data_IF_147674133608
#
_entry.id   IF_147674133608
#
_cell.length_a   1.000
_cell.length_b   1.000
_cell.length_c   1.000
_cell.angle_alpha   90.00
_cell.angle_beta   90.00
_cell.angle_gamma   90.00
#
_symmetry.space_group_name_H-M   'P 1'
#
loop_
_entity.id
_entity.type
_entity.pdbx_description
1 polymer ?
#
# COMPACT_ATOMS: atom_id res chain seq x y z
N UNK A 1 -6.06 -3.43 54.81
CA UNK A 1 -5.94 -2.27 54.12
C UNK A 1 -6.94 -2.44 52.66
N UNK A 2 -7.60 -1.60 52.28
CA UNK A 2 -8.94 -2.11 51.23
C UNK A 2 -8.16 -1.73 49.79
N UNK A 3 -8.30 -2.97 48.90
CA UNK A 3 -7.79 -3.11 47.85
C UNK A 3 -8.19 -1.62 46.70
N UNK A 4 -9.22 -1.12 47.12
CA UNK A 4 -9.44 0.49 46.65
C UNK A 4 -8.40 1.43 46.52
N UNK A 5 -7.51 1.52 47.79
CA UNK A 5 -6.47 2.19 48.50
C UNK A 5 -5.14 2.23 48.07
N UNK A 6 -4.81 1.31 47.42
CA UNK A 6 -3.91 0.12 46.69
C UNK A 6 -3.72 0.44 45.15
N UNK A 7 -4.82 0.05 44.66
CA UNK A 7 -5.29 0.81 43.02
C UNK A 7 -4.82 1.95 43.04
N UNK A 8 -5.84 3.18 43.99
CA UNK A 8 -5.55 4.52 43.54
C UNK A 8 -3.62 4.98 43.93
N UNK A 9 -3.18 4.68 45.18
CA UNK A 9 -1.90 4.34 45.49
C UNK A 9 -1.12 4.23 44.04
N UNK A 10 -1.58 3.50 43.56
CA UNK A 10 -0.59 2.93 42.20
C UNK A 10 -0.67 3.93 40.76
N UNK A 11 -2.42 4.22 40.77
CA UNK A 11 -2.31 5.02 39.37
C UNK A 11 -1.75 6.51 39.82
N UNK A 12 -1.78 7.15 41.42
CA UNK A 12 -0.65 8.50 41.56
C UNK A 12 0.51 8.03 41.40
N UNK A 13 1.39 7.04 41.55
CA UNK A 13 2.44 6.60 41.55
C UNK A 13 2.88 6.65 40.14
N UNK A 14 2.32 6.45 39.07
CA UNK A 14 2.50 6.61 38.01
C UNK A 14 1.83 7.49 37.03
N UNK A 15 1.53 8.58 37.26
CA UNK A 15 0.90 10.17 37.10
C UNK A 15 2.30 10.92 37.88
N UNK A 16 3.00 10.55 38.61
CA UNK A 16 4.10 11.46 39.13
C UNK A 16 5.33 11.12 38.43
N UNK A 17 5.30 9.70 37.50
CA UNK A 17 6.50 9.13 36.92
C UNK A 17 6.59 9.78 35.33
N UNK A 18 5.06 10.19 34.96
CA UNK A 18 4.71 10.62 33.49
C UNK A 18 5.07 12.45 33.68
N UNK A 19 5.24 13.16 34.66
CA UNK A 19 5.56 14.65 34.91
C UNK A 19 7.24 14.83 34.94
N UNK A 20 7.84 13.27 35.26
CA UNK A 20 9.77 13.85 35.64
C UNK A 20 10.64 13.62 34.34
N UNK A 21 9.58 13.08 33.42
CA UNK A 21 10.56 13.06 31.76
C UNK A 21 10.72 14.18 31.27
N UNK A 22 11.55 14.62 31.70
CA UNK A 22 12.27 15.84 31.09
C UNK A 22 12.25 15.96 29.55
N UNK A 23 11.98 17.08 28.96
CA UNK A 23 12.05 17.14 27.21
C UNK A 23 13.84 17.51 27.02
N UNK A 24 14.31 16.30 26.58
CA UNK A 24 15.88 16.53 25.90
C UNK A 24 15.38 17.67 24.81
N UNK A 25 15.25 18.79 24.81
CA UNK A 25 15.35 20.05 23.43
C UNK A 25 16.63 19.04 22.20
N UNK A 26 16.58 18.16 21.57
CA UNK A 26 17.83 18.05 20.40
C UNK A 26 17.81 19.15 19.82
N UNK A 27 18.71 20.31 20.32
CA UNK A 27 19.01 21.27 19.37
C UNK A 27 19.95 20.93 18.37
N UNK A 28 19.97 21.04 17.03
CA UNK A 28 20.17 20.29 15.84
C UNK A 28 21.41 21.43 15.76
N UNK A 29 22.23 21.90 16.44
CA UNK A 29 23.57 22.62 15.99
C UNK A 29 24.71 22.18 15.35
N UNK A 30 24.82 20.97 15.39
CA UNK A 30 25.97 20.36 15.31
C UNK A 30 26.39 19.40 14.07
N UNK A 31 25.24 19.58 13.30
CA UNK A 31 25.33 18.79 11.52
C UNK A 31 25.79 20.06 10.78
N UNK A 32 25.13 21.25 10.93
CA UNK A 32 25.60 22.07 9.88
C UNK A 32 26.95 22.96 10.09
N UNK A 33 27.48 22.85 11.41
CA UNK A 33 29.15 23.42 11.66
C UNK A 33 29.94 21.93 10.81
N UNK A 34 29.65 20.97 10.89
CA UNK A 34 30.65 19.66 9.68
C UNK A 34 30.49 19.74 8.25
N UNK A 35 28.92 20.34 7.54
CA UNK A 35 29.17 20.73 6.69
C UNK A 35 29.56 22.19 6.23
N UNK A 36 29.86 22.75 7.12
CA UNK A 36 30.47 24.12 6.41
C UNK A 36 31.92 24.00 6.81
N UNK A 37 32.53 22.97 7.35
CA UNK A 37 34.02 22.50 7.40
C UNK A 37 34.30 21.86 6.52
N UNK A 38 33.54 20.92 5.81
CA UNK A 38 33.95 20.24 4.50
C UNK A 38 34.15 20.93 3.48
N UNK A 39 33.34 21.56 3.33
CA UNK A 39 33.03 23.24 1.96
C UNK A 39 34.46 24.05 2.41
N UNK A 40 35.51 24.08 3.39
CA UNK A 40 36.54 24.91 3.40
C UNK A 40 37.61 24.37 3.01
N UNK A 41 37.36 23.15 2.72
CA UNK A 41 38.72 21.78 2.31
C UNK A 41 39.20 21.73 0.69
N UNK A 42 37.85 22.86 -0.05
CA UNK A 42 38.07 22.72 -1.96
C UNK A 42 39.25 23.53 -1.83
N UNK A 43 40.60 22.91 -2.26
CA UNK A 43 42.00 23.59 -2.84
C UNK A 43 41.48 24.82 -3.80
N UNK A 44 41.54 26.16 -3.60
CA UNK A 44 41.26 27.22 -4.53
C UNK A 44 42.64 26.67 -5.77
N UNK A 45 42.27 26.94 -6.51
CA UNK A 45 43.04 26.91 -7.98
C UNK A 45 42.64 28.22 -8.53
N UNK A 46 43.91 28.66 -8.49
CA UNK A 46 44.38 30.14 -8.51
C UNK A 46 43.77 30.48 -10.40
N UNK A 47 43.52 31.32 -10.48
CA UNK A 47 43.09 32.68 -11.50
C UNK A 47 44.59 31.90 -12.64
N UNK A 48 44.66 32.30 -14.08
CA UNK A 48 44.79 32.30 -15.25
C UNK A 48 43.58 32.60 -16.42
N UNK A 49 44.18 34.01 -16.52
CA UNK A 49 43.20 34.85 -17.55
C UNK A 49 43.22 33.60 -19.06
N UNK A 50 42.09 33.73 -19.18
CA UNK A 50 42.24 33.87 -21.06
C UNK A 50 40.74 33.83 -21.24
N UNK A 51 40.68 34.51 -22.22
CA UNK A 51 38.95 35.40 -22.74
C UNK A 51 38.73 33.78 -24.04
N UNK A 52 37.37 33.64 -23.53
CA UNK A 52 36.03 33.56 -24.69
C UNK A 52 35.05 33.17 -23.53
N UNK A 53 33.80 34.11 -24.72
CA UNK A 53 32.34 34.18 -24.59
C UNK A 53 31.88 33.08 -23.69
N UNK A 54 31.08 34.26 -23.12
CA UNK A 54 29.98 33.96 -21.92
C UNK A 54 29.26 32.88 -22.29
N UNK A 55 28.85 31.99 -21.41
CA UNK A 55 27.73 31.06 -21.71
C UNK A 55 27.17 31.26 -20.34
N UNK A 56 26.10 32.04 -20.38
CA UNK A 56 25.58 32.58 -18.75
C UNK A 56 25.46 31.14 -18.61
N UNK A 57 25.36 31.05 -17.06
CA UNK A 57 25.07 30.12 -15.83
C UNK A 57 23.21 29.85 -16.36
N UNK A 58 22.54 30.57 -16.64
CA UNK A 58 21.05 30.98 -17.02
C UNK A 58 21.36 29.82 -17.95
N UNK A 59 21.56 29.74 -19.16
CA UNK A 59 21.83 29.15 -20.32
C UNK A 59 21.81 27.28 -20.19
N UNK A 60 22.50 27.33 -19.09
CA UNK A 60 23.15 25.87 -18.89
C UNK A 60 22.05 25.40 -17.90
N UNK A 61 21.28 25.94 -16.73
CA UNK A 61 20.23 25.80 -16.58
C UNK A 61 18.97 25.75 -16.86
N UNK A 62 18.74 26.55 -17.99
CA UNK A 62 17.67 25.88 -19.48
C UNK A 62 18.07 24.96 -20.30
N UNK A 63 18.94 24.68 -20.27
CA UNK A 63 19.49 23.06 -21.06
C UNK A 63 19.14 22.18 -20.20
N UNK A 64 19.09 21.78 -18.94
CA UNK A 64 18.80 20.87 -18.01
C UNK A 64 17.31 20.66 -17.83
N UNK A 65 16.56 21.69 -18.54
CA UNK A 65 15.08 21.52 -17.98
C UNK A 65 14.45 20.60 -19.10
N UNK A 66 14.99 20.04 -20.20
CA UNK A 66 14.27 19.99 -21.15
C UNK A 66 15.06 18.07 -21.58
N UNK A 67 15.38 17.95 -20.50
CA UNK A 67 15.46 16.09 -20.56
C UNK A 67 14.23 15.79 -19.63
N UNK A 68 12.81 16.08 -19.97
CA UNK A 68 12.05 14.93 -19.64
C UNK A 68 12.62 13.66 -20.15
N UNK A 69 13.04 12.70 -19.02
CA UNK A 69 13.10 11.26 -19.26
C UNK A 69 11.27 11.05 -19.29
N UNK A 70 10.96 10.90 -20.75
CA UNK A 70 10.16 10.11 -21.07
C UNK A 70 10.20 8.36 -20.47
N UNK A 71 9.71 8.62 -19.02
CA UNK A 71 9.64 7.67 -18.25
C UNK A 71 8.47 6.80 -18.99
N UNK A 72 9.30 6.04 -20.07
CA UNK A 72 8.57 4.87 -20.72
C UNK A 72 7.59 3.97 -19.78
N UNK A 73 6.29 4.42 -19.55
CA UNK A 73 5.42 3.75 -18.67
C UNK A 73 5.32 2.27 -19.23
N UNK A 74 5.47 1.30 -18.81
CA UNK A 74 5.72 -0.65 -19.22
C UNK A 74 4.01 -0.86 -18.59
N UNK A 75 2.97 -1.41 -19.25
CA UNK A 75 1.66 -1.44 -19.09
C UNK A 75 2.09 -3.11 -18.94
N UNK A 76 0.54 -3.50 -18.06
CA UNK A 76 0.46 -5.05 -18.06
C UNK A 76 -0.54 -5.06 -18.05
N UNK A 77 -1.43 -6.30 -19.16
CA UNK A 77 -2.69 -6.88 -18.72
C UNK A 77 -2.84 -7.34 -17.58
N UNK A 78 -4.12 -7.16 -16.22
CA UNK A 78 -4.57 -7.92 -15.79
C UNK A 78 -6.11 -8.47 -15.79
N UNK A 79 -6.61 -9.45 -15.21
CA UNK A 79 -7.91 -10.08 -15.57
C UNK A 79 -8.74 -9.61 -14.16
N UNK A 80 -9.91 -8.62 -14.23
CA UNK A 80 -10.32 -8.37 -12.87
C UNK A 80 -11.79 -9.04 -13.31
N UNK A 81 -12.14 -9.87 -11.81
CA UNK A 81 -13.33 -10.63 -11.76
C UNK A 81 -14.93 -9.70 -11.20
N UNK A 82 -15.55 -9.51 -11.94
CA UNK A 82 -16.87 -8.87 -11.79
C UNK A 82 -18.20 -9.76 -11.43
N UNK A 83 -19.06 -9.44 -11.16
CA UNK A 83 -20.46 -10.33 -11.49
C UNK A 83 -21.03 -9.91 -12.79
N UNK A 84 -21.55 -10.48 -13.62
CA UNK A 84 -22.57 -10.36 -14.16
C UNK A 84 -24.01 -10.26 -13.87
N UNK A 85 -25.13 -9.87 -14.98
CA UNK A 85 -26.64 -9.76 -14.55
C UNK A 85 -27.13 -11.55 -13.85
N UNK A 86 -26.60 -12.23 -14.36
CA UNK A 86 -26.83 -13.67 -13.65
C UNK A 86 -26.78 -13.98 -12.73
N UNK A 87 -25.45 -13.42 -11.85
CA UNK A 87 -24.79 -13.29 -11.02
C UNK A 87 -23.18 -14.64 -10.74
N UNK A 88 -22.84 -14.42 -11.79
CA UNK A 88 -21.87 -15.25 -12.25
C UNK A 88 -20.68 -14.05 -12.63
N UNK A 89 -19.19 -14.74 -12.28
CA UNK A 89 -18.37 -14.07 -12.36
C UNK A 89 -17.83 -13.91 -13.92
N UNK A 90 -17.43 -13.26 -14.59
CA UNK A 90 -16.54 -12.73 -15.40
C UNK A 90 -15.60 -11.73 -15.42
N UNK A 91 -14.64 -12.05 -16.51
CA UNK A 91 -13.25 -11.91 -16.33
C UNK A 91 -13.45 -10.11 -17.37
N UNK A 92 -12.90 -9.23 -16.61
CA UNK A 92 -12.48 -8.14 -17.69
C UNK A 92 -10.88 -7.89 -17.39
N UNK A 93 -10.21 -7.78 -18.54
CA UNK A 93 -8.77 -7.31 -18.71
C UNK A 93 -8.81 -5.90 -18.79
N UNK A 94 -7.73 -5.47 -18.01
CA UNK A 94 -7.37 -4.09 -17.74
C UNK A 94 -5.77 -3.83 -18.25
N UNK A 95 -5.24 -2.93 -19.14
CA UNK A 95 -4.22 -2.44 -18.75
C UNK A 95 -3.66 -1.38 -17.67
N UNK A 96 -3.11 -1.90 -16.68
CA UNK A 96 -2.03 -1.32 -15.60
C UNK A 96 -0.46 -0.76 -15.71
N UNK A 97 -0.26 0.33 -15.19
CA UNK A 97 0.91 0.48 -15.24
C UNK A 97 1.41 -0.04 -14.30
N UNK A 98 3.24 -0.90 -14.64
CA UNK A 98 3.43 -1.92 -14.08
C UNK A 98 4.03 -1.32 -13.15
N UNK A 99 4.12 -1.43 -11.69
CA UNK A 99 4.61 -1.41 -10.43
C UNK A 99 5.62 -2.36 -9.50
N UNK A 100 6.09 -2.15 -8.88
CA UNK A 100 6.57 -2.81 -7.73
C UNK A 100 4.61 -3.20 -7.06
N UNK A 101 4.98 -4.25 -6.43
CA UNK A 101 3.70 -4.24 -5.93
C UNK A 101 1.93 -4.20 -6.66
N UNK A 102 2.45 -4.96 -7.80
CA UNK A 102 1.46 -5.28 -8.71
C UNK A 102 0.33 -5.81 -8.32
N UNK A 103 0.17 -6.86 -7.34
CA UNK A 103 -1.11 -7.18 -6.47
C UNK A 103 -2.03 -6.53 -6.06
N UNK A 104 -1.16 -5.55 -5.40
CA UNK A 104 -1.89 -3.97 -4.88
C UNK A 104 -2.42 -3.27 -5.69
N UNK A 105 -1.97 -2.68 -6.96
CA UNK A 105 -2.29 -2.08 -8.02
C UNK A 105 -3.58 -3.10 -8.52
N UNK A 106 -3.97 -4.05 -8.80
CA UNK A 106 -4.78 -4.81 -9.71
C UNK A 106 -5.64 -4.88 -8.42
N UNK A 107 -5.64 -5.31 -7.10
CA UNK A 107 -6.77 -4.91 -5.91
C UNK A 107 -7.43 -3.31 -6.12
N UNK A 108 -7.01 -2.78 -6.03
CA UNK A 108 -6.97 -1.11 -6.34
C UNK A 108 -8.03 -1.07 -7.23
N UNK A 109 -7.47 -1.58 -8.53
CA UNK A 109 -8.53 -1.34 -9.78
C UNK A 109 -9.78 -2.32 -9.63
N UNK A 110 -9.51 -3.45 -8.86
CA UNK A 110 -10.75 -4.63 -8.55
C UNK A 110 -11.90 -3.72 -8.08
N UNK A 111 -11.17 -2.81 -6.96
CA UNK A 111 -12.32 -2.03 -5.65
C UNK A 111 -12.93 -0.85 -6.74
N UNK A 112 -11.92 -0.19 -7.71
CA UNK A 112 -12.84 0.70 -8.37
C UNK A 112 -13.97 0.48 -8.92
N UNK A 113 -14.13 -1.13 -9.16
CA UNK A 113 -15.43 -1.47 -10.01
C UNK A 113 -15.14 -1.76 -11.36
N UNK A 114 -16.19 -2.67 -12.36
CA UNK A 114 -15.85 -2.57 -13.68
C UNK A 114 -15.77 -1.37 -14.38
N UNK A 115 -15.31 -1.35 -15.72
CA UNK A 115 -15.47 -0.41 -16.79
C UNK A 115 -16.88 -0.64 -17.70
N UNK A 116 -17.19 -2.07 -17.90
CA UNK A 116 -18.68 -2.19 -18.33
C UNK A 116 -19.60 -2.35 -17.34
N UNK A 117 -20.60 -1.54 -17.86
CA UNK A 117 -21.43 -0.94 -17.47
C UNK A 117 -22.77 -1.81 -16.95
N UNK A 118 -22.31 -3.06 -18.10
CA UNK A 118 -23.31 -4.50 -17.90
C UNK A 118 -22.79 -5.60 -16.52
N UNK A 119 -21.59 -5.25 -15.73
CA UNK A 119 -20.98 -5.57 -14.83
C UNK A 119 -21.21 -5.21 -13.33
N UNK A 120 -21.27 -5.70 -12.22
CA UNK A 120 -21.77 -5.00 -10.91
C UNK A 120 -20.45 -5.04 -9.97
N UNK A 121 -20.02 -4.32 -9.77
CA UNK A 121 -19.07 -3.95 -8.37
C UNK A 121 -19.71 -5.11 -7.29
N UNK A 122 -18.91 -5.86 -6.87
CA UNK A 122 -19.47 -6.41 -5.19
C UNK A 122 -18.83 -6.00 -4.49
N UNK A 123 -17.85 -4.82 -4.56
CA UNK A 123 -17.21 -3.98 -3.49
C UNK A 123 -18.77 -3.28 -2.65
N UNK A 124 -19.08 -3.73 -1.29
CA UNK A 124 -19.77 -2.31 -1.13
C UNK A 124 -19.07 -0.84 -0.99
N UNK A 125 -20.03 0.06 -1.11
CA UNK A 125 -19.59 1.76 -1.34
C UNK A 125 -18.15 2.12 -0.06
N UNK A 126 -17.35 2.82 -0.34
CA UNK A 126 -16.23 3.38 0.48
C UNK A 126 -16.01 1.66 1.61
N UNK A 127 -15.92 0.64 0.36
CA UNK A 127 -14.69 -0.60 1.01
C UNK A 127 -13.31 0.23 -0.08
N UNK A 128 -12.30 -0.01 0.99
CA UNK A 128 -10.61 0.27 0.90
C UNK A 128 -9.97 -1.13 1.36
N UNK A 129 -8.80 -1.52 0.52
CA UNK A 129 -7.82 -1.71 0.89
C UNK A 129 -6.88 -0.90 1.36
N UNK A 130 -6.46 -1.66 2.63
CA UNK A 130 -5.62 -0.83 3.99
C UNK A 130 -4.63 -1.50 3.84
N UNK A 131 -4.07 -2.78 3.46
CA UNK A 131 -2.95 -3.45 3.58
C UNK A 131 -2.78 -4.63 2.41
N UNK A 132 -1.55 -5.01 1.84
CA UNK A 132 -1.70 -6.16 0.79
C UNK A 132 -0.26 -6.71 1.41
N UNK A 133 0.34 -7.92 1.59
CA UNK A 133 1.86 -8.17 2.02
C UNK A 133 1.89 -9.80 1.78
N UNK A 134 2.81 -9.79 0.79
CA UNK A 134 3.14 -11.53 -0.23
C UNK A 134 4.33 -11.51 0.53
N UNK A 135 4.29 -13.05 1.70
CA UNK A 135 5.20 -13.39 1.76
C UNK A 135 6.40 -14.10 0.47
N UNK A 136 7.63 -14.20 1.12
CA UNK A 136 8.14 -15.01 0.15
C UNK A 136 7.75 -16.70 0.01
N UNK A 137 6.75 -17.23 0.86
CA UNK A 137 6.44 -18.43 0.31
C UNK A 137 5.18 -18.34 -0.17
N UNK A 138 4.76 -17.07 -0.65
CA UNK A 138 3.74 -17.16 -1.32
C UNK A 138 2.30 -16.71 -0.63
N UNK A 139 2.44 -16.40 0.86
CA UNK A 139 1.03 -16.25 1.18
C UNK A 139 0.83 -14.69 1.28
N UNK A 140 -0.29 -14.67 0.65
CA UNK A 140 -1.04 -13.33 0.79
C UNK A 140 -1.76 -12.68 1.32
N UNK A 141 -1.54 -11.73 2.04
CA UNK A 141 -2.43 -11.09 3.73
C UNK A 141 -3.55 -10.02 2.92
N UNK A 142 -4.56 -10.09 2.55
CA UNK A 142 -4.97 -8.78 1.88
C UNK A 142 -5.63 -8.65 3.54
N UNK A 143 -5.77 -6.98 3.51
CA UNK A 143 -6.84 -5.90 4.71
C UNK A 143 -7.35 -5.18 4.16
N UNK A 144 -8.42 -5.27 4.27
CA UNK A 144 -9.94 -4.60 3.73
C UNK A 144 -10.54 -3.80 5.13
N UNK A 145 -10.99 -2.62 4.65
CA UNK A 145 -11.74 -1.85 5.66
C UNK A 145 -12.87 -2.21 5.98
N UNK A 146 -13.94 -1.72 7.32
CA UNK A 146 -15.16 -2.52 7.83
C UNK A 146 -15.96 -2.60 6.51
N UNK A 147 -15.88 -1.81 5.64
CA UNK A 147 -17.40 -1.75 4.95
C UNK A 147 -17.52 -2.73 4.13
N UNK A 148 -16.89 -3.76 4.08
CA UNK A 148 -16.74 -5.11 3.43
C UNK A 148 -17.83 -5.54 3.85
N UNK A 149 -18.09 -5.54 5.32
CA UNK A 149 -19.15 -5.58 6.23
C UNK A 149 -20.51 -5.90 5.61
N UNK A 150 -20.64 -4.76 4.77
CA UNK A 150 -22.25 -3.99 4.54
C UNK A 150 -22.76 -5.23 3.05
N UNK A 151 -22.36 -6.30 2.79
CA UNK A 151 -22.63 -7.20 2.62
C UNK A 151 -24.16 -7.77 2.00
N UNK A 152 -25.29 -7.77 1.49
CA UNK A 152 -26.69 -8.09 1.54
C UNK A 152 -27.08 -9.59 2.17
N UNK A 153 -26.22 -10.08 1.20
CA UNK A 153 -26.35 -12.20 1.31
C UNK A 153 -25.31 -12.79 1.25
N UNK A 154 -25.15 -14.34 1.34
CA UNK A 154 -24.34 -14.98 1.78
C UNK A 154 -23.64 -15.00 -0.12
N UNK A 155 -24.82 -15.29 -1.15
CA UNK A 155 -24.71 -15.25 -2.32
C UNK A 155 -23.79 -14.37 -2.95
N UNK A 156 -23.90 -12.79 -2.24
CA UNK A 156 -23.25 -11.55 -2.86
C UNK A 156 -21.43 -11.92 -1.68
N UNK A 157 -21.57 -12.29 -0.67
CA UNK A 157 -20.43 -12.59 0.03
C UNK A 157 -19.58 -13.52 -0.67
N UNK A 158 -19.73 -14.74 -1.26
CA UNK A 158 -19.28 -15.77 -1.90
C UNK A 158 -18.76 -15.09 -3.37
N UNK A 159 -19.67 -14.39 -4.02
CA UNK A 159 -18.86 -13.98 -4.92
C UNK A 159 -17.96 -13.13 -4.92
N UNK A 160 -17.98 -11.83 -3.84
CA UNK A 160 -16.77 -11.03 -3.53
C UNK A 160 -15.67 -11.65 -3.38
N UNK A 161 -16.12 -12.72 -2.24
CA UNK A 161 -14.47 -13.62 -2.06
C UNK A 161 -13.75 -14.25 -3.54
N UNK A 162 -14.91 -14.79 -4.00
CA UNK A 162 -14.38 -15.61 -5.35
C UNK A 162 -13.61 -14.69 -5.97
N UNK A 163 -13.82 -13.17 -6.24
CA UNK A 163 -13.81 -12.22 -7.09
C UNK A 163 -12.00 -11.89 -6.64
N UNK A 164 -12.09 -12.09 -5.81
CA UNK A 164 -10.35 -11.25 -4.54
C UNK A 164 -10.09 -12.56 -5.51
N UNK A 165 -9.99 -13.95 -5.00
CA UNK A 165 -9.18 -14.96 -4.91
C UNK A 165 -9.27 -15.66 -6.44
N UNK A 166 -9.80 -15.25 -7.63
CA UNK A 166 -9.47 -15.17 -9.17
C UNK A 166 -8.96 -14.13 -9.52
N UNK A 167 -8.78 -13.22 -8.95
CA UNK A 167 -8.00 -11.96 -9.40
C UNK A 167 -6.91 -12.13 -9.16
N UNK A 168 -6.46 -12.69 -7.79
CA UNK A 168 -5.07 -12.79 -6.99
C UNK A 168 -4.47 -14.14 -7.75
N UNK A 169 -5.25 -14.83 -7.92
CA UNK A 169 -4.98 -16.37 -8.36
C UNK A 169 -4.31 -16.20 -10.15
N UNK A 170 -3.88 -15.47 -10.67
CA UNK A 170 -3.35 -14.72 -12.02
C UNK A 170 -1.96 -14.54 -11.83
N UNK A 171 -1.85 -14.27 -10.58
CA UNK A 171 0.00 -14.26 -9.94
C UNK A 171 0.45 -15.56 -9.61
N UNK A 172 1.14 -16.55 -10.17
CA UNK A 172 2.08 -17.07 -9.83
C UNK A 172 3.04 -17.21 -8.47
N UNK A 173 3.02 -16.17 -8.32
CA UNK A 173 3.90 -15.81 -6.98
C UNK A 173 2.84 -16.13 -5.86
N UNK A 174 1.52 -16.03 -6.09
CA UNK A 174 0.52 -15.68 -4.58
C UNK A 174 0.24 -17.81 -4.51
N UNK A 175 0.11 -18.25 -3.62
CA UNK A 175 0.07 -19.63 -3.22
C UNK A 175 -1.70 -19.73 -2.58
N UNK A 176 -1.69 -18.59 -1.45
CA UNK A 176 -2.12 -18.71 0.01
C UNK A 176 -2.81 -17.34 -0.42
N UNK A 177 -4.17 -17.42 0.12
CA UNK A 177 -4.57 -16.19 0.42
C UNK A 177 -5.31 -15.51 1.72
N UNK A 178 -5.05 -15.19 2.73
CA UNK A 178 -5.90 -14.72 4.18
C UNK A 178 -6.23 -13.08 3.85
N UNK A 179 -7.73 -13.08 4.70
CA UNK A 179 -8.26 -11.76 4.24
C UNK A 179 -8.32 -11.46 5.74
N UNK A 180 -8.01 -10.14 6.33
CA UNK A 180 -8.44 -9.56 7.34
C UNK A 180 -9.85 -8.34 7.18
N UNK A 181 -9.72 -7.50 8.05
CA UNK A 181 -10.64 -6.50 8.27
C UNK A 181 -10.45 -6.12 9.22
N UNK A 182 -9.94 -4.39 9.14
CA UNK A 182 -9.36 -3.43 10.36
C UNK A 182 -8.41 -4.51 10.98
N UNK A 183 -7.67 -4.90 9.98
CA UNK A 183 -6.11 -5.63 10.49
C UNK A 183 -6.35 -6.99 11.44
N UNK A 184 -7.77 -7.25 11.31
CA UNK A 184 -8.20 -8.53 12.18
C UNK A 184 -8.68 -9.29 11.65
N UNK A 185 -8.27 -10.91 11.95
CA UNK A 185 -8.70 -11.92 11.53
C UNK A 185 -10.04 -12.17 11.83
N UNK A 186 -10.63 -12.89 10.52
CA UNK A 186 -12.11 -13.43 10.36
C UNK A 186 -12.23 -14.36 10.14
N UNK A 187 -13.45 -14.44 10.60
CA UNK A 187 -14.23 -15.88 10.27
C UNK A 187 -15.49 -15.80 9.13
N UNK A 188 -15.66 -14.29 8.51
CA UNK A 188 -16.77 -14.38 7.73
C UNK A 188 -16.17 -12.74 7.36
N UNK A 189 -16.87 -12.39 6.29
CA UNK A 189 -16.44 -10.94 5.14
C UNK A 189 -17.73 -10.13 6.08
N UNK A 190 -19.18 -10.98 5.60
CA UNK A 190 -20.52 -10.34 6.26
C UNK A 190 -21.11 -10.82 7.52
N UNK A 191 -20.69 -12.15 7.68
CA UNK A 191 -21.35 -12.96 8.44
C UNK A 191 -22.32 -13.99 8.12
N UNK A 192 -22.35 -14.11 6.70
CA UNK A 192 -23.36 -15.49 5.79
C UNK A 192 -22.41 -16.40 5.60
N UNK A 193 -20.97 -16.64 5.56
CA UNK A 193 -20.31 -18.15 5.11
C UNK A 193 -19.22 -17.89 6.18
N UNK A 194 -18.57 -19.05 6.43
CA UNK A 194 -17.81 -19.17 6.99
C UNK A 194 -16.32 -19.15 6.03
N UNK A 195 -15.37 -18.35 6.97
CA UNK A 195 -14.11 -17.56 5.97
C UNK A 195 -13.36 -18.82 6.76
N UNK A 196 -12.23 -19.42 5.92
CA UNK A 196 -10.55 -19.86 6.50
C UNK A 196 -9.76 -19.36 6.72
N UNK A 197 -8.89 -19.28 7.72
CA UNK A 197 -7.88 -18.36 8.00
C UNK A 197 -6.84 -18.42 6.48
N UNK A 198 -6.97 -19.22 5.90
CA UNK A 198 -5.68 -19.36 4.22
C UNK A 198 -6.59 -20.09 3.41
N UNK A 199 -6.65 -19.46 2.29
CA UNK A 199 -7.22 -19.86 1.17
C UNK A 199 -6.30 -20.19 0.31
N UNK A 200 -5.94 -21.70 -0.34
CA UNK A 200 -5.09 -21.88 -1.26
C UNK A 200 -5.77 -21.81 -2.59
N UNK A 201 -4.80 -20.95 -3.45
CA UNK A 201 -5.06 -20.69 -4.94
C UNK A 201 -4.85 -22.12 -5.80
N UNK A 202 -5.89 -22.30 -6.42
CA UNK A 202 -5.56 -23.58 -6.98
C UNK A 202 -4.84 -22.55 -8.30
N UNK A 203 -3.73 -22.88 -9.06
CA UNK A 203 -3.24 -22.27 -9.97
C UNK A 203 -3.14 -22.71 -11.42
N UNK A 204 -4.34 -22.18 -12.29
CA UNK A 204 -4.49 -23.02 -13.45
C UNK A 204 -3.50 -23.07 -14.17
N UNK A 205 -2.10 -22.57 -14.30
CA UNK A 205 -1.21 -22.56 -15.02
C UNK A 205 0.27 -23.15 -14.49
N UNK A 206 0.08 -24.48 -13.70
CA UNK A 206 1.34 -25.08 -13.15
C UNK A 206 1.01 -26.56 -13.24
N UNK A 207 0.88 -26.82 -14.45
CA UNK A 207 1.15 -28.55 -15.25
C UNK A 207 2.25 -28.05 -16.29
#
# INVERSE_FOLDING_TARGET
MDKKIVIIAAIILVAICLLAGGCSTFTGDSSLKAWKELLSLAPETETASSDKQGTSLEDLLLDKQTEGQDMVEEYIEVSLYFADGAGSLVAEDRQIVKTEGIARRTLQELLKGPENTQYKNLFPPGSQLLDINIKEDGWCIVDLSAQVRQIANAQEEQLLLNSIIKTLGQFPTIKLVSILIDSQSVDSLAGYMDLPQTIELMNPKGE
#
